data_IF_763384881146
#
_entry.id   IF_763384881146
#
_cell.length_a   1.000
_cell.length_b   1.000
_cell.length_c   1.000
_cell.angle_alpha   90.00
_cell.angle_beta   90.00
_cell.angle_gamma   90.00
#
_symmetry.space_group_name_H-M   'P 1'
#
loop_
_entity.id
_entity.type
_entity.pdbx_description
1 polymer ?
#
# COMPACT_ATOMS: atom_id res chain seq x y z
N UNK A 1 12.93 19.96 -14.90
CA UNK A 1 12.61 19.35 -12.92
C UNK A 1 12.80 18.09 -12.85
N UNK A 2 14.22 17.98 -12.13
CA UNK A 2 14.67 16.20 -11.76
C UNK A 2 13.72 16.07 -10.47
N UNK A 3 12.75 15.19 -10.88
CA UNK A 3 12.10 14.31 -10.18
C UNK A 3 13.10 14.09 -8.97
N UNK A 4 12.40 14.33 -7.69
CA UNK A 4 13.21 14.07 -6.28
C UNK A 4 13.06 12.38 -6.02
N UNK A 5 13.87 11.29 -6.26
CA UNK A 5 14.32 10.28 -6.35
C UNK A 5 15.08 9.54 -4.59
N UNK A 6 13.38 9.27 -4.09
CA UNK A 6 13.24 9.45 -2.64
C UNK A 6 12.37 8.33 -2.04
N UNK A 7 12.37 6.89 -2.34
CA UNK A 7 10.93 6.20 -1.58
C UNK A 7 11.70 5.21 -0.75
N UNK A 8 10.97 5.62 0.43
CA UNK A 8 11.00 4.23 1.69
C UNK A 8 9.35 3.73 1.34
N UNK A 9 8.96 2.84 1.10
CA UNK A 9 7.85 1.85 1.55
C UNK A 9 6.56 2.93 0.88
N UNK A 10 6.53 4.08 -0.52
CA UNK A 10 5.74 5.26 -0.74
C UNK A 10 5.09 5.38 0.29
N UNK A 11 5.71 6.28 1.23
CA UNK A 11 4.92 7.02 2.13
C UNK A 11 6.25 7.72 2.23
N UNK A 12 6.48 8.85 1.43
CA UNK A 12 7.45 9.48 1.66
C UNK A 12 8.14 10.19 3.37
N UNK A 13 8.71 9.76 3.60
CA UNK A 13 9.46 10.65 5.32
C UNK A 13 10.47 11.37 4.41
N UNK A 14 10.10 12.54 4.49
CA UNK A 14 11.38 14.03 4.35
C UNK A 14 11.80 14.03 5.54
N UNK A 15 12.85 13.90 5.60
CA UNK A 15 14.09 14.72 5.90
C UNK A 15 14.57 15.13 4.39
N UNK A 16 15.09 16.27 4.40
CA UNK A 16 15.45 17.06 3.39
C UNK A 16 16.58 16.91 2.69
N UNK A 17 16.27 15.53 2.31
CA UNK A 17 17.33 14.70 1.24
C UNK A 17 17.60 15.12 -0.11
N UNK A 18 17.98 16.19 -0.54
CA UNK A 18 19.05 16.58 -1.85
C UNK A 18 19.84 15.41 -1.97
N UNK A 19 20.13 14.76 -3.12
CA UNK A 19 20.96 13.68 -3.65
C UNK A 19 22.77 14.73 -3.29
N UNK A 20 22.57 16.04 -2.79
CA UNK A 20 24.13 16.63 -2.21
C UNK A 20 24.34 16.60 -0.50
N UNK A 21 22.96 16.60 0.28
CA UNK A 21 23.20 16.21 1.55
C UNK A 21 23.09 14.83 2.29
N UNK A 22 23.46 13.42 1.58
CA UNK A 22 24.41 12.52 2.26
C UNK A 22 24.96 12.78 1.97
N UNK A 23 26.07 13.04 3.53
CA UNK A 23 27.25 12.55 3.92
C UNK A 23 27.53 10.75 3.54
N UNK A 24 28.07 10.53 2.77
CA UNK A 24 28.61 9.37 2.51
C UNK A 24 29.09 8.79 4.07
N UNK A 25 28.66 9.49 5.49
CA UNK A 25 28.79 9.19 6.95
C UNK A 25 27.81 8.36 7.19
N UNK A 26 27.93 7.27 8.30
CA UNK A 26 26.84 6.48 8.56
C UNK A 26 26.17 7.20 10.15
N UNK A 27 26.31 8.30 9.86
CA UNK A 27 25.58 8.88 11.18
C UNK A 27 24.05 9.03 10.68
N UNK A 28 23.24 8.52 11.68
CA UNK A 28 21.81 8.58 11.55
C UNK A 28 20.98 9.60 11.17
N UNK A 29 20.19 9.12 10.29
CA UNK A 29 19.29 9.43 10.01
C UNK A 29 18.25 10.34 10.77
N UNK A 30 18.06 11.66 10.90
CA UNK A 30 17.34 11.85 11.55
C UNK A 30 15.68 12.04 11.28
N UNK A 31 15.09 11.47 12.88
CA UNK A 31 13.80 11.28 12.20
C UNK A 31 12.46 12.40 11.28
N UNK A 32 12.24 11.46 10.81
CA UNK A 32 11.84 12.59 9.54
C UNK A 32 10.87 13.44 10.10
N UNK A 33 10.61 14.61 9.94
CA UNK A 33 9.46 15.72 10.12
C UNK A 33 8.58 15.54 9.81
N UNK A 34 8.65 14.99 8.52
CA UNK A 34 7.42 15.21 7.72
C UNK A 34 7.22 13.71 6.77
N UNK A 35 5.42 13.56 6.67
CA UNK A 35 5.56 11.59 6.20
C UNK A 35 4.10 12.83 5.14
N UNK A 36 4.13 11.65 4.24
CA UNK A 36 2.82 11.94 2.67
C UNK A 36 2.41 10.49 3.07
N UNK A 37 0.95 10.29 3.23
CA UNK A 37 0.00 9.96 3.32
C UNK A 37 -0.82 9.65 2.18
N UNK A 38 -1.03 8.65 1.75
CA UNK A 38 -1.77 8.12 0.48
C UNK A 38 -1.03 8.51 -1.34
N UNK A 39 0.32 8.73 -0.99
CA UNK A 39 0.65 8.59 -2.55
C UNK A 39 0.33 7.47 -3.48
N UNK A 40 0.44 5.77 -2.79
CA UNK A 40 -0.10 4.98 -3.66
C UNK A 40 -1.60 5.16 -4.66
N UNK A 41 -1.51 4.82 -5.73
CA UNK A 41 -2.29 4.42 -6.53
C UNK A 41 -2.66 3.63 -6.87
N UNK A 42 -3.49 2.58 -8.11
CA UNK A 42 -4.49 1.67 -7.70
C UNK A 42 -4.39 0.71 -6.39
N UNK A 43 -4.80 1.41 -5.45
CA UNK A 43 -5.34 0.61 -4.22
C UNK A 43 -6.21 0.42 -3.38
N UNK A 44 -6.65 0.26 -2.58
CA UNK A 44 -8.22 0.24 -1.52
C UNK A 44 -7.63 1.18 -0.47
N UNK A 45 -8.31 2.68 -0.55
CA UNK A 45 -7.65 3.69 0.19
C UNK A 45 -7.60 3.89 1.61
N UNK A 46 -9.05 3.51 2.07
CA UNK A 46 -8.77 3.86 3.21
C UNK A 46 -8.04 2.69 4.37
N UNK A 47 -7.87 1.43 4.11
CA UNK A 47 -7.53 0.80 4.60
C UNK A 47 -5.88 0.67 4.42
N UNK A 48 -5.58 1.09 3.16
CA UNK A 48 -3.73 2.14 2.78
C UNK A 48 -3.15 2.60 4.10
N UNK A 49 -4.35 3.71 4.00
CA UNK A 49 -4.18 4.97 4.96
C UNK A 49 -4.01 5.31 6.59
N UNK A 50 -5.20 3.80 6.49
CA UNK A 50 -4.42 3.56 7.93
C UNK A 50 -3.72 3.01 8.41
N UNK A 51 -2.88 1.94 7.80
CA UNK A 51 -1.59 1.39 7.96
C UNK A 51 -0.73 2.39 7.93
N UNK A 52 -0.56 3.44 6.99
CA UNK A 52 0.56 4.23 6.60
C UNK A 52 0.79 5.45 8.02
N UNK A 53 -0.87 5.76 8.46
CA UNK A 53 -0.76 6.77 9.41
C UNK A 53 -0.04 5.78 10.80
N UNK A 54 -0.87 4.85 10.90
CA UNK A 54 -0.14 3.82 12.41
C UNK A 54 1.58 3.75 12.19
N UNK A 55 2.07 3.09 10.90
CA UNK A 55 3.63 3.03 10.67
C UNK A 55 4.15 4.84 10.84
N UNK A 56 3.55 5.92 10.26
CA UNK A 56 3.89 6.87 10.41
C UNK A 56 3.82 7.46 12.37
N UNK A 57 2.81 7.25 12.87
CA UNK A 57 2.86 7.36 14.47
C UNK A 57 3.77 6.26 15.37
N UNK A 58 4.25 5.20 14.63
CA UNK A 58 4.60 4.50 15.53
C UNK A 58 6.48 5.08 15.76
N UNK A 59 6.97 5.64 14.68
CA UNK A 59 7.82 5.73 13.67
C UNK A 59 8.03 7.39 14.76
N UNK A 60 7.36 8.30 15.10
CA UNK A 60 7.08 9.76 15.80
C UNK A 60 7.25 9.57 17.25
N UNK A 61 6.25 8.36 17.32
CA UNK A 61 6.42 8.06 19.13
C UNK A 61 7.59 7.26 19.57
N UNK A 62 8.78 7.04 18.30
CA UNK A 62 10.38 6.10 18.81
C UNK A 62 9.54 4.88 19.39
N UNK A 63 8.15 4.21 18.74
CA UNK A 63 7.95 2.89 19.46
C UNK A 63 8.63 2.09 18.38
N UNK A 64 9.01 2.95 16.61
CA UNK A 64 9.43 2.11 15.63
C UNK A 64 10.51 2.51 15.13
N UNK A 65 11.61 1.89 14.99
CA UNK A 65 13.03 3.17 14.49
C UNK A 65 12.63 2.48 13.40
N UNK A 66 12.99 3.67 12.23
CA UNK A 66 13.50 3.73 10.82
C UNK A 66 14.38 2.20 10.63
N UNK A 67 14.11 1.71 9.33
CA UNK A 67 15.64 1.29 8.59
C UNK A 67 16.96 2.44 8.13
N UNK A 68 18.33 1.74 8.88
CA UNK A 68 18.78 2.62 8.83
C UNK A 68 19.31 3.21 7.14
N UNK A 69 20.50 4.11 7.06
CA UNK A 69 20.46 4.96 6.03
C UNK A 69 21.18 4.18 4.63
N UNK A 70 21.62 2.96 4.71
CA UNK A 70 22.10 2.54 3.34
C UNK A 70 21.03 1.64 3.26
N UNK A 71 20.37 0.46 3.97
CA UNK A 71 18.82 -0.31 3.88
C UNK A 71 18.03 0.86 3.01
N UNK A 72 17.60 2.25 3.55
CA UNK A 72 16.86 2.85 2.79
C UNK A 72 17.18 3.13 1.49
N UNK A 73 18.45 3.64 1.21
CA UNK A 73 19.11 3.60 -0.17
C UNK A 73 19.18 2.40 -1.09
N UNK A 74 19.24 1.20 -0.65
CA UNK A 74 19.13 0.06 -0.90
C UNK A 74 18.05 -0.11 -1.30
N UNK A 75 16.89 -0.01 -0.44
CA UNK A 75 15.57 -0.34 -1.16
C UNK A 75 14.84 1.04 -2.07
N UNK A 76 15.10 2.34 -2.32
CA UNK A 76 15.24 2.92 -3.46
C UNK A 76 15.97 2.46 -4.60
N UNK A 77 16.88 2.02 -4.13
CA UNK A 77 17.61 1.91 -5.41
C UNK A 77 17.08 0.61 -6.58
N UNK A 78 16.79 -0.58 -5.53
CA UNK A 78 15.70 -1.75 -6.59
C UNK A 78 14.47 -1.45 -6.64
N UNK A 79 13.85 0.09 -6.60
CA UNK A 79 12.50 0.26 -6.68
C UNK A 79 12.67 1.00 -8.69
N UNK A 80 14.14 1.67 -8.33
CA UNK A 80 14.59 2.43 -8.97
C UNK A 80 14.89 1.48 -10.43
N UNK A 81 15.73 0.77 -10.24
CA UNK A 81 15.89 -0.34 -10.92
C UNK A 81 15.30 -1.54 -11.38
N UNK A 82 14.22 -1.49 -10.69
CA UNK A 82 12.80 -2.22 -11.26
C UNK A 82 12.42 -1.37 -12.40
N UNK A 83 12.05 -0.11 -12.08
CA UNK A 83 11.08 0.35 -13.06
C UNK A 83 11.85 0.46 -14.10
N UNK A 84 13.06 0.81 -14.10
CA UNK A 84 14.15 0.81 -15.56
C UNK A 84 13.95 -0.23 -16.21
N UNK A 85 14.30 -1.43 -15.84
CA UNK A 85 14.70 -2.33 -16.31
C UNK A 85 12.89 -2.92 -16.86
N UNK A 86 11.83 -2.75 -16.34
CA UNK A 86 10.76 -3.10 -16.41
C UNK A 86 10.47 -1.90 -17.62
N UNK A 87 10.84 -0.65 -18.12
CA UNK A 87 10.74 -0.05 -18.82
C UNK A 87 9.16 0.91 -18.51
N UNK A 88 9.18 1.19 -17.26
CA UNK A 88 7.58 1.45 -16.56
C UNK A 88 7.85 3.19 -17.04
N UNK A 89 6.66 3.79 -17.28
CA UNK A 89 6.77 5.12 -17.12
C UNK A 89 6.58 5.46 -15.66
N UNK A 90 7.52 6.94 -15.68
CA UNK A 90 7.44 7.59 -14.47
C UNK A 90 5.99 8.13 -13.33
N UNK A 91 5.06 8.27 -14.39
CA UNK A 91 3.94 8.21 -13.33
C UNK A 91 3.53 6.59 -12.50
N UNK A 92 4.03 4.99 -12.84
CA UNK A 92 4.04 4.43 -12.12
C UNK A 92 4.50 3.89 -10.90
N UNK A 93 5.24 5.06 -10.56
CA UNK A 93 6.52 5.08 -9.26
C UNK A 93 5.64 4.76 -8.13
N UNK A 94 4.23 4.95 -8.38
CA UNK A 94 3.54 5.00 -6.87
C UNK A 94 2.53 4.02 -7.15
N UNK A 95 2.69 3.09 -8.18
CA UNK A 95 1.55 2.48 -8.64
C UNK A 95 2.08 0.87 -7.71
N UNK A 96 0.87 0.45 -6.75
CA UNK A 96 1.11 -0.84 -6.10
C UNK A 96 -0.30 -1.75 -6.79
N UNK A 97 -1.01 -1.45 -6.87
CA UNK A 97 -2.42 -2.32 -7.58
C UNK A 97 -2.29 -3.73 -6.42
N UNK A 98 -2.06 -5.30 -7.12
CA UNK A 98 -2.33 -6.05 -6.26
C UNK A 98 -0.85 -5.82 -5.11
N UNK A 99 0.06 -5.73 -5.23
CA UNK A 99 1.38 -5.52 -3.88
C UNK A 99 0.70 -4.76 -2.94
N UNK A 100 -0.14 -3.87 -2.46
CA UNK A 100 -0.41 -2.98 -1.94
C UNK A 100 -0.71 -4.05 -0.40
N UNK A 101 -1.38 -5.46 -0.35
CA UNK A 101 -1.49 -5.95 0.52
C UNK A 101 -0.24 -6.71 1.20
N UNK A 102 0.51 -7.18 0.69
CA UNK A 102 1.98 -7.06 1.01
C UNK A 102 2.59 -6.12 1.57
N UNK A 103 2.78 -4.36 1.01
CA UNK A 103 3.11 -3.63 1.50
C UNK A 103 2.28 -3.37 2.93
N UNK A 104 1.03 -2.96 2.78
CA UNK A 104 -0.06 -3.17 4.37
C UNK A 104 0.53 -3.89 5.29
N UNK A 105 0.72 -5.13 4.87
CA UNK A 105 1.22 -6.04 5.90
C UNK A 105 2.99 -6.41 6.62
N UNK A 106 3.80 -5.44 5.38
CA UNK A 106 4.57 -5.26 5.97
C UNK A 106 4.93 -3.93 6.87
N UNK A 107 3.94 -3.35 6.31
CA UNK A 107 3.68 -1.77 7.48
C UNK A 107 3.48 -2.08 8.83
N UNK A 108 2.29 -3.19 9.07
CA UNK A 108 1.93 -3.53 10.24
C UNK A 108 2.79 -4.00 11.02
N UNK A 109 3.35 -5.00 10.37
CA UNK A 109 4.97 -5.73 11.12
C UNK A 109 5.81 -4.53 11.85
N UNK A 110 6.29 -3.15 11.04
CA UNK A 110 7.19 -2.31 11.31
C UNK A 110 6.41 -1.57 12.46
N UNK A 111 5.42 -1.76 12.72
CA UNK A 111 4.47 -0.50 13.19
C UNK A 111 4.08 -1.47 14.34
N UNK A 112 4.08 -2.59 15.03
CA UNK A 112 4.29 -3.35 15.91
C UNK A 112 2.48 -3.81 16.01
N UNK A 113 1.97 -4.02 14.92
CA UNK A 113 0.43 -4.36 15.01
C UNK A 113 0.26 -5.60 13.77
N UNK A 114 0.93 -6.82 14.47
CA UNK A 114 0.94 -7.94 13.25
C UNK A 114 -0.39 -8.47 13.49
N UNK A 115 -1.43 -8.48 14.78
CA UNK A 115 -2.82 -9.03 14.64
C UNK A 115 -3.59 -8.32 13.29
N UNK A 116 -3.41 -7.04 12.81
CA UNK A 116 -3.87 -6.40 12.30
C UNK A 116 -3.99 -6.79 10.47
N UNK A 117 -3.00 -7.76 10.23
CA UNK A 117 -2.80 -8.41 9.37
C UNK A 117 -4.37 -9.60 8.57
N UNK A 118 -4.72 -10.13 9.41
CA UNK A 118 -5.82 -10.82 8.67
C UNK A 118 -7.09 -9.84 8.16
N UNK A 119 -7.34 -8.21 8.54
CA UNK A 119 -7.68 -7.41 8.23
C UNK A 119 -7.51 -7.18 6.85
N UNK A 120 -6.15 -7.05 6.60
CA UNK A 120 -5.76 -6.85 5.12
C UNK A 120 -6.20 -7.89 4.40
N UNK A 121 -5.91 -8.96 4.64
CA UNK A 121 -6.61 -10.50 4.01
C UNK A 121 -7.85 -9.67 3.58
N UNK A 122 -9.00 -9.77 4.48
CA UNK A 122 -10.37 -9.55 4.41
C UNK A 122 -10.41 -8.52 3.24
N UNK A 123 -9.69 -7.37 3.17
CA UNK A 123 -9.80 -6.22 2.46
C UNK A 123 -9.43 -6.60 0.92
N UNK A 124 -8.74 -7.61 1.11
CA UNK A 124 -7.91 -8.03 -0.09
C UNK A 124 -9.27 -9.01 -0.90
N UNK A 125 -9.78 -10.07 -0.24
CA UNK A 125 -11.02 -10.40 -0.67
C UNK A 125 -12.17 -9.47 -1.00
N UNK A 126 -12.45 -8.50 -0.26
CA UNK A 126 -13.66 -7.84 -0.81
C UNK A 126 -13.22 -6.67 -2.22
N UNK A 127 -11.94 -6.77 -2.24
CA UNK A 127 -10.95 -5.74 -3.39
C UNK A 127 -11.55 -6.96 -4.57
N UNK A 128 -10.87 -7.83 -4.57
CA UNK A 128 -10.81 -8.87 -5.52
C UNK A 128 -12.28 -9.18 -6.20
N UNK A 129 -13.13 -9.33 -4.94
CA UNK A 129 -14.81 -9.52 -5.23
C UNK A 129 -15.43 -8.17 -5.68
N UNK A 130 -15.23 -6.93 -5.27
CA UNK A 130 -15.38 -5.72 -6.11
C UNK A 130 -15.08 -5.55 -7.89
N UNK A 131 -14.20 -5.57 -7.61
CA UNK A 131 -13.11 -5.68 -9.06
C UNK A 131 -13.78 -6.87 -9.84
N UNK A 132 -13.97 -8.26 -9.44
CA UNK A 132 -14.90 -8.93 -10.46
C UNK A 132 -16.51 -8.50 -10.62
N UNK A 133 -17.09 -7.71 -9.89
CA UNK A 133 -18.66 -7.53 -10.19
C UNK A 133 -18.48 -5.88 -10.90
N UNK A 134 -17.68 -5.77 -11.21
CA UNK A 134 -17.23 -4.32 -12.00
C UNK A 134 -17.06 -4.55 -13.45
N UNK A 135 -16.23 -5.77 -13.49
CA UNK A 135 -15.37 -6.31 -14.67
C UNK A 135 -16.57 -6.74 -15.33
N UNK A 136 -17.26 -7.61 -14.60
CA UNK A 136 -18.24 -9.09 -15.56
C UNK A 136 -20.38 -7.95 -15.41
N UNK A 137 -19.91 -6.98 -15.13
CA UNK A 137 -21.61 -6.67 -15.02
C UNK A 137 -21.13 -4.46 -15.44
N UNK A 138 -21.79 -4.06 -16.45
CA UNK A 138 -21.57 -3.11 -16.87
C UNK A 138 -22.60 -2.14 -15.42
N UNK A 139 -23.47 -2.68 -14.86
CA UNK A 139 -24.36 -1.91 -13.92
C UNK A 139 -24.18 -2.35 -12.72
N UNK A 140 -22.63 -2.70 -12.54
CA UNK A 140 -22.45 -3.35 -11.15
C UNK A 140 -22.46 -3.00 -9.68
N UNK A 141 -22.86 -1.34 -9.80
CA UNK A 141 -23.48 -0.67 -8.46
C UNK A 141 -24.77 -1.36 -8.04
N UNK A 142 -25.59 -1.23 -8.78
CA UNK A 142 -26.94 -1.61 -8.60
C UNK A 142 -26.67 -3.36 -7.59
N UNK A 143 -25.25 -4.03 -7.52
CA UNK A 143 -25.37 -5.34 -7.13
C UNK A 143 -25.01 -5.43 -5.87
N UNK A 144 -25.68 -5.91 -4.74
CA UNK A 144 -25.41 -6.14 -3.59
C UNK A 144 -24.01 -7.67 -3.40
N UNK A 145 -22.97 -7.00 -2.74
CA UNK A 145 -21.86 -8.02 -2.17
C UNK A 145 -22.01 -7.96 -0.42
N UNK A 146 -21.80 -9.60 -0.62
CA UNK A 146 -21.91 -9.86 0.82
C UNK A 146 -20.38 -11.07 1.17
N UNK A 147 -19.78 -10.55 1.86
CA UNK A 147 -18.73 -11.32 2.54
C UNK A 147 -19.25 -12.50 3.43
N UNK A 148 -18.57 -13.93 2.91
CA UNK A 148 -18.79 -14.94 4.40
C UNK A 148 -17.47 -15.29 5.08
N UNK A 149 -17.63 -15.63 6.45
CA UNK A 149 -16.81 -15.79 7.46
C UNK A 149 -15.45 -16.33 7.13
N UNK A 150 -15.61 -17.69 5.74
CA UNK A 150 -14.50 -18.61 5.13
C UNK A 150 -13.43 -17.11 4.46
N UNK A 151 -14.02 -16.27 3.68
CA UNK A 151 -13.37 -15.39 3.42
C UNK A 151 -13.94 -15.52 1.75
N UNK A 152 -14.81 -16.18 1.32
CA UNK A 152 -15.44 -16.06 0.46
C UNK A 152 -16.63 -15.10 0.17
N UNK A 153 -17.06 -14.89 -0.67
CA UNK A 153 -17.72 -13.62 -1.25
C UNK A 153 -18.91 -14.29 -2.29
N UNK A 154 -20.18 -13.39 -2.35
CA UNK A 154 -21.13 -13.73 -2.76
C UNK A 154 -21.93 -12.29 -3.58
N UNK A 155 -22.47 -12.35 -4.76
CA UNK A 155 -23.30 -11.01 -4.83
C UNK A 155 -24.51 -11.48 -5.68
N UNK A 156 -25.54 -10.21 -5.55
CA UNK A 156 -26.86 -10.54 -5.98
C UNK A 156 -27.36 -9.25 -6.22
N UNK A 157 -28.18 -9.70 -8.12
CA UNK A 157 -28.71 -8.90 -8.75
C UNK A 157 -29.93 -7.66 -7.69
N UNK A 158 -30.11 -6.42 -8.41
CA UNK A 158 -31.09 -5.66 -7.92
C UNK A 158 -32.34 -6.38 -7.77
N UNK A 159 -32.89 -7.20 -9.19
CA UNK A 159 -34.49 -7.25 -8.85
C UNK A 159 -34.58 -8.65 -9.73
N UNK A 160 -34.34 -9.88 -8.84
CA UNK A 160 -34.91 -11.22 -8.98
C UNK A 160 -34.18 -12.11 -7.59
N UNK A 161 -35.57 -12.85 -7.05
CA UNK A 161 -34.97 -13.35 -5.73
C UNK A 161 -34.01 -14.30 -6.32
N UNK A 162 -33.20 -14.94 -5.20
CA UNK A 162 -32.79 -15.81 -4.71
C UNK A 162 -31.85 -16.81 -6.14
N UNK A 163 -31.22 -16.33 -6.87
CA UNK A 163 -30.28 -16.80 -7.91
C UNK A 163 -29.13 -16.28 -7.62
N UNK A 164 -28.04 -17.24 -6.38
CA UNK A 164 -26.98 -16.94 -6.28
C UNK A 164 -26.15 -17.23 -7.55
N UNK A 165 -25.54 -16.10 -7.78
CA UNK A 165 -23.97 -16.40 -8.21
C UNK A 165 -22.75 -16.45 -7.34
N UNK A 166 -22.50 -17.71 -7.10
CA UNK A 166 -21.66 -18.45 -6.91
C UNK A 166 -19.74 -18.71 -7.46
N UNK A 167 -18.93 -17.99 -7.33
CA UNK A 167 -17.65 -18.69 -7.78
C UNK A 167 -17.00 -19.13 -6.13
N UNK A 168 -16.90 -20.67 -6.42
CA UNK A 168 -15.68 -21.18 -5.19
C UNK A 168 -14.26 -20.92 -5.95
#
# INVERSE_FOLDING_TARGET
YKRVCGLLYHIFPFTPCHPHYYSDSEDAIQPPTIAFVGLPWKVIPFPLFDVQARYVSSVWSGSTMLPCAVEIRKIMQEEIEFQESANLPAHYLHCLGVSQFVYCRKLLDLAGFPELRSLIDKNRAIGIATKYVRLAHPHYKDFTLKIQQNGKWKYFPPESGSHEIVQT
#
